data_IF_357168933591
#
_entry.id   IF_357168933591
#
_cell.length_a   1.000
_cell.length_b   1.000
_cell.length_c   1.000
_cell.angle_alpha   90.00
_cell.angle_beta   90.00
_cell.angle_gamma   90.00
#
_symmetry.space_group_name_H-M   'P 1'
#
loop_
_entity.id
_entity.type
_entity.pdbx_description
1 polymer ?
#
# COMPACT_ATOMS: atom_id res chain seq x y z
N UNK A 1 -14.32 0.90 -4.61
CA UNK A 1 -13.82 2.71 -4.08
C UNK A 1 -13.61 3.06 -3.33
N UNK A 2 -12.01 2.49 -3.34
CA UNK A 2 -11.09 3.14 -2.05
C UNK A 2 -11.07 4.76 -1.34
N UNK A 3 -11.27 5.73 -2.60
CA UNK A 3 -10.95 7.33 -2.65
C UNK A 3 -12.47 7.17 -1.56
N UNK A 4 -13.95 6.31 -1.92
CA UNK A 4 -14.99 6.83 -1.61
C UNK A 4 -14.72 6.30 -0.07
N UNK A 5 -14.81 5.34 0.41
CA UNK A 5 -14.10 4.51 1.62
C UNK A 5 -13.66 5.67 2.67
N UNK A 6 -12.52 5.89 2.14
CA UNK A 6 -11.39 6.48 2.89
C UNK A 6 -12.53 8.23 3.53
N UNK A 7 -13.01 8.64 2.30
CA UNK A 7 -13.64 10.02 2.01
C UNK A 7 -15.27 9.90 3.43
N UNK A 8 -15.26 8.98 3.23
CA UNK A 8 -16.73 8.26 4.76
C UNK A 8 -16.03 8.33 5.85
N UNK A 9 -14.93 7.96 6.36
CA UNK A 9 -14.35 7.94 7.02
C UNK A 9 -13.17 8.91 7.38
N UNK A 10 -13.86 10.45 7.11
CA UNK A 10 -13.56 11.63 7.24
C UNK A 10 -11.81 12.11 6.54
N UNK A 11 -11.48 11.52 5.65
CA UNK A 11 -10.02 11.70 4.79
C UNK A 11 -10.11 12.92 4.01
N UNK A 12 -9.59 13.52 3.50
CA UNK A 12 -9.23 14.16 2.18
C UNK A 12 -9.35 13.80 0.63
N UNK A 13 -8.98 12.44 0.58
CA UNK A 13 -8.80 11.52 -0.34
C UNK A 13 -8.33 10.30 -0.08
N UNK A 14 -8.36 8.83 -0.65
CA UNK A 14 -7.38 7.69 -1.02
C UNK A 14 -6.19 8.04 0.02
N UNK A 15 -5.68 7.05 0.60
CA UNK A 15 -4.61 7.28 1.71
C UNK A 15 -3.84 7.05 1.03
N UNK A 16 -3.45 6.30 0.42
CA UNK A 16 -2.61 5.69 -0.78
C UNK A 16 -1.70 6.44 -1.54
N UNK A 17 -0.35 6.29 -2.07
CA UNK A 17 0.28 6.66 -3.21
C UNK A 17 0.13 5.71 -4.23
N UNK A 18 -0.10 4.58 -4.20
CA UNK A 18 0.15 3.67 -5.34
C UNK A 18 -0.88 2.20 -4.74
N UNK A 19 -1.94 1.94 -5.55
CA UNK A 19 -2.73 0.73 -5.78
C UNK A 19 -2.17 -0.01 -6.90
N UNK A 20 -2.07 -1.27 -6.03
CA UNK A 20 -1.96 -2.41 -7.27
C UNK A 20 -3.17 -3.42 -7.40
N UNK A 21 -3.70 -3.12 -8.54
CA UNK A 21 -5.14 -4.16 -8.76
C UNK A 21 -4.61 -5.70 -9.01
N UNK A 22 -5.79 -6.65 -9.65
CA UNK A 22 -6.05 -8.17 -9.43
C UNK A 22 -5.21 -8.00 -10.30
N UNK A 23 -5.28 -7.50 -11.29
CA UNK A 23 -4.29 -7.88 -12.96
C UNK A 23 -3.20 -7.39 -12.91
N UNK A 24 -2.99 -6.83 -11.88
CA UNK A 24 -0.87 -5.92 -11.65
C UNK A 24 -0.93 -4.80 -12.03
N UNK A 25 -2.31 -4.17 -12.69
CA UNK A 25 -2.32 -2.70 -12.81
C UNK A 25 -2.25 -1.78 -11.14
N UNK A 26 -1.72 -0.64 -11.60
CA UNK A 26 -0.76 0.12 -10.71
C UNK A 26 -1.37 1.31 -10.72
N UNK A 27 -2.38 2.01 -9.63
CA UNK A 27 -3.27 3.32 -9.72
C UNK A 27 -2.64 3.82 -8.92
N UNK A 28 -2.39 5.26 -9.41
CA UNK A 28 -2.22 6.67 -8.34
C UNK A 28 -3.31 6.96 -7.87
N UNK A 29 -2.62 7.16 -6.27
CA UNK A 29 -3.62 7.64 -5.40
C UNK A 29 -3.28 9.16 -5.33
N UNK A 30 -2.70 9.37 -3.75
CA UNK A 30 -2.06 10.93 -3.44
C UNK A 30 -0.60 11.12 -4.32
N UNK A 31 0.10 12.43 -4.85
CA UNK A 31 0.92 12.74 -5.45
C UNK A 31 1.74 12.45 -4.32
N UNK A 32 3.29 11.90 -4.68
CA UNK A 32 4.21 11.40 -3.59
C UNK A 32 4.96 12.32 -2.90
N UNK A 33 4.44 13.90 -3.36
CA UNK A 33 5.21 14.68 -2.32
C UNK A 33 3.81 15.19 -1.95
N UNK A 34 2.54 14.80 -1.71
CA UNK A 34 1.68 14.84 -0.58
C UNK A 34 1.65 14.34 0.76
N UNK A 35 1.55 15.02 2.19
CA UNK A 35 1.79 13.64 2.94
C UNK A 35 0.28 12.60 2.22
N UNK A 36 0.86 11.44 3.03
CA UNK A 36 -0.12 10.15 2.97
C UNK A 36 -1.62 9.90 3.89
N UNK A 37 -1.89 9.13 4.33
CA UNK A 37 -2.71 8.81 4.96
C UNK A 37 -3.29 7.20 5.46
N UNK A 38 -1.61 6.24 5.42
CA UNK A 38 -1.38 5.19 4.86
C UNK A 38 -1.29 4.43 6.87
N UNK A 39 -0.06 5.04 6.70
CA UNK A 39 -0.06 4.43 8.54
C UNK A 39 0.73 6.14 9.59
N UNK A 40 -0.19 5.87 10.63
CA UNK A 40 -0.30 6.73 11.85
C UNK A 40 0.97 6.77 11.90
N UNK A 41 1.99 8.39 12.15
CA UNK A 41 3.15 8.40 12.90
C UNK A 41 3.90 8.48 11.61
N UNK A 42 3.78 7.61 10.34
CA UNK A 42 4.84 8.04 9.23
C UNK A 42 4.60 8.51 8.08
N UNK A 43 2.93 8.88 7.97
CA UNK A 43 2.47 9.43 7.05
C UNK A 43 3.22 10.60 6.02
N UNK A 44 4.22 11.25 6.75
CA UNK A 44 4.99 12.23 6.29
C UNK A 44 6.15 12.36 5.81
N UNK A 45 6.72 10.89 6.00
CA UNK A 45 7.97 10.42 5.45
C UNK A 45 7.92 9.36 4.92
N UNK A 46 7.16 8.95 4.39
CA UNK A 46 6.94 7.38 3.98
C UNK A 46 6.11 7.70 2.38
N UNK A 47 6.19 6.67 1.63
CA UNK A 47 5.41 6.24 0.41
C UNK A 47 4.46 5.12 1.09
N UNK A 48 3.35 5.06 0.17
CA UNK A 48 2.01 4.00 0.63
C UNK A 48 1.45 3.26 -0.39
N UNK A 49 1.83 2.13 -0.23
CA UNK A 49 1.59 1.18 -1.66
C UNK A 49 0.47 0.29 -1.02
N UNK A 50 -0.96 0.32 -1.44
CA UNK A 50 -1.58 -0.91 -1.30
C UNK A 50 -1.73 -1.41 -2.73
N UNK A 51 -2.26 -3.06 -1.90
CA UNK A 51 -2.45 -4.16 -3.20
C UNK A 51 -3.98 -4.47 -2.99
N UNK A 52 -5.40 -4.98 -3.91
CA UNK A 52 -6.11 -5.78 -3.48
C UNK A 52 -5.88 -7.00 -3.21
N UNK A 53 -6.56 -7.25 -1.97
CA UNK A 53 -6.83 -8.10 -1.31
C UNK A 53 -6.19 -8.14 0.62
N UNK A 54 -5.50 -9.03 0.82
CA UNK A 54 -5.22 -9.78 2.06
C UNK A 54 -5.99 -10.61 3.07
N UNK A 55 -7.08 -10.65 2.27
CA UNK A 55 -8.02 -11.68 3.16
C UNK A 55 -8.50 -13.16 2.58
N UNK A 56 -8.70 -14.56 3.33
CA UNK A 56 -9.53 -15.22 2.60
C UNK A 56 -10.86 -15.39 2.65
N UNK A 57 -11.56 -16.27 1.87
CA UNK A 57 -12.73 -16.24 1.84
C UNK A 57 -13.49 -16.16 3.01
N UNK A 58 -13.12 -16.51 4.26
CA UNK A 58 -13.57 -16.60 5.57
C UNK A 58 -13.29 -14.61 6.10
N UNK A 59 -12.77 -14.20 5.49
CA UNK A 59 -12.36 -12.50 5.99
C UNK A 59 -10.72 -12.43 7.22
N UNK A 60 -10.14 -13.76 6.86
CA UNK A 60 -9.04 -13.86 7.59
C UNK A 60 -7.68 -13.51 6.74
N UNK A 61 -6.91 -12.61 7.67
CA UNK A 61 -5.67 -12.28 6.81
C UNK A 61 -4.95 -13.61 5.98
N UNK A 62 -4.50 -13.01 4.89
CA UNK A 62 -3.74 -14.25 3.95
C UNK A 62 -3.17 -13.33 3.47
N UNK A 63 -1.86 -13.79 2.58
CA UNK A 63 -1.23 -13.62 1.51
C UNK A 63 -1.96 -14.20 -0.12
N UNK A 64 -2.66 -12.62 -0.53
CA UNK A 64 -3.90 -13.28 -1.45
C UNK A 64 -3.00 -12.52 -2.78
N UNK A 65 -1.97 -12.07 -2.59
CA UNK A 65 -1.65 -11.27 -4.05
C UNK A 65 -1.42 -12.51 -5.25
N UNK A 66 -1.98 -11.62 -7.09
CA UNK A 66 -1.78 -12.59 -7.61
C UNK A 66 -0.33 -12.55 -8.13
N UNK A 67 -0.09 -13.44 -9.06
CA UNK A 67 1.55 -13.15 -9.82
C UNK A 67 1.58 -11.96 -10.30
N UNK A 68 0.91 -11.15 -11.17
CA UNK A 68 0.87 -10.01 -10.98
C UNK A 68 1.39 -8.83 -10.90
N UNK A 69 0.63 -8.75 -9.46
CA UNK A 69 -0.16 -7.95 -8.14
C UNK A 69 1.93 -8.22 -7.88
N UNK A 70 2.65 -9.40 -7.27
CA UNK A 70 3.79 -9.73 -7.45
C UNK A 70 4.37 -9.19 -8.04
N UNK A 71 4.73 -9.21 -9.36
CA UNK A 71 5.76 -8.59 -10.42
C UNK A 71 5.20 -6.67 -10.49
N UNK A 72 4.67 -6.19 -10.36
CA UNK A 72 4.29 -5.20 -10.44
C UNK A 72 4.64 -4.48 -8.89
N UNK A 73 4.53 -5.05 -7.80
CA UNK A 73 4.88 -4.56 -6.72
C UNK A 73 6.35 -4.53 -6.43
N UNK A 74 7.02 -5.48 -7.08
CA UNK A 74 8.81 -5.46 -7.12
C UNK A 74 8.77 -4.24 -8.35
N UNK A 75 8.62 -4.27 -9.45
CA UNK A 75 9.01 -3.39 -10.33
C UNK A 75 8.90 -1.53 -9.84
N UNK A 76 7.61 -1.15 -9.01
CA UNK A 76 7.47 -0.41 -8.39
C UNK A 76 8.49 -0.03 -7.60
N UNK A 77 8.64 -0.94 -6.41
CA UNK A 77 9.89 -0.79 -5.45
C UNK A 77 10.77 -0.53 -6.08
N UNK A 78 11.34 -1.26 -7.06
CA UNK A 78 13.17 -1.10 -7.81
C UNK A 78 12.86 0.50 -8.21
N UNK A 79 11.81 0.80 -9.03
CA UNK A 79 11.52 2.29 -9.26
C UNK A 79 11.75 3.64 -8.12
N UNK A 80 10.58 3.36 -7.38
CA UNK A 80 10.98 4.04 -6.36
C UNK A 80 12.47 3.92 -5.16
N UNK A 81 12.98 2.83 -5.25
CA UNK A 81 14.33 2.54 -4.98
C UNK A 81 15.64 3.30 -5.32
N UNK A 82 15.44 3.55 -7.02
CA UNK A 82 15.99 4.46 -7.77
C UNK A 82 15.50 6.08 -7.32
N UNK A 83 14.85 6.42 -7.34
CA UNK A 83 14.69 8.02 -7.11
C UNK A 83 14.77 7.77 -5.79
N UNK A 84 14.65 6.89 -4.36
CA UNK A 84 14.79 7.25 -3.19
C UNK A 84 15.73 6.10 -2.58
N UNK A 85 17.36 5.91 -3.33
CA UNK A 85 18.29 5.16 -2.88
C UNK A 85 18.39 4.58 -1.28
N UNK A 86 18.07 5.49 -0.29
CA UNK A 86 18.25 5.05 1.27
C UNK A 86 17.14 5.29 2.06
N UNK A 87 15.94 4.89 1.30
CA UNK A 87 14.84 4.22 1.79
C UNK A 87 14.66 2.74 1.86
N UNK A 88 13.78 2.81 3.26
CA UNK A 88 13.98 1.29 3.20
C UNK A 88 12.18 0.73 4.02
N UNK A 89 12.13 -0.49 3.24
CA UNK A 89 10.76 -1.34 2.87
C UNK A 89 10.57 -2.12 4.29
N UNK A 90 9.46 -1.75 4.24
CA UNK A 90 8.27 -2.10 5.42
C UNK A 90 7.21 -2.49 5.41
N UNK A 91 6.76 -3.75 6.43
CA UNK A 91 5.39 -4.06 6.66
C UNK A 91 4.66 -2.82 7.55
N UNK A 92 3.09 -2.40 7.38
CA UNK A 92 2.57 -1.93 8.36
C UNK A 92 2.81 -2.69 9.97
N UNK A 93 2.64 -4.36 9.73
CA UNK A 93 2.64 -5.00 11.06
C UNK A 93 3.87 -4.34 11.96
N UNK A 94 5.29 -3.80 11.63
CA UNK A 94 5.91 -3.45 11.68
C UNK A 94 5.59 -1.92 12.80
N UNK A 95 4.93 -0.90 12.50
CA UNK A 95 4.45 0.24 13.20
C UNK A 95 2.99 -0.01 13.59
N UNK A 96 1.97 -1.42 13.36
CA UNK A 96 1.11 -1.20 14.24
C UNK A 96 0.60 -2.07 14.68
N UNK A 97 0.06 -2.86 15.49
CA UNK A 97 -0.57 -4.26 15.86
C UNK A 97 -1.56 -4.48 15.10
N UNK A 98 -1.35 -5.19 13.63
CA UNK A 98 -2.27 -5.37 12.71
C UNK A 98 -1.38 -6.49 11.61
N UNK A 99 -2.18 -7.24 11.16
CA UNK A 99 -2.02 -8.25 10.03
C UNK A 99 -1.24 -7.82 9.06
N UNK A 100 -1.43 -6.35 8.41
CA UNK A 100 -1.11 -6.13 7.00
C UNK A 100 0.12 -5.55 7.02
N UNK A 101 0.88 -6.33 6.03
CA UNK A 101 0.69 -6.83 4.67
C UNK A 101 -0.49 -8.18 4.30
N UNK A 102 -0.12 -9.08 5.20
CA UNK A 102 -0.56 -10.06 5.38
C UNK A 102 0.29 -10.94 4.73
N UNK A 103 1.82 -10.68 4.42
CA UNK A 103 2.49 -11.60 4.43
C UNK A 103 3.67 -10.89 4.99
N UNK A 104 5.19 -11.50 4.94
CA UNK A 104 6.55 -11.32 6.00
C UNK A 104 7.30 -10.61 4.36
N UNK A 105 7.40 -8.82 4.73
CA UNK A 105 7.54 -7.92 3.64
C UNK A 105 9.43 -7.93 4.03
#
# INVERSE_FOLDING_TARGET
DIDRWHRERGMRCIGYHFVIYRDGSIHVGRAIEEVGAHCKGHNSISIGICYIGGLSKKGKPKDTRTRDQKAAMRSLIELLKEEYPLATIHGHNEFANKACPCFDV
#
